data_IF_546970381735
#
_entry.id   IF_546970381735
#
_cell.length_a   1.000
_cell.length_b   1.000
_cell.length_c   1.000
_cell.angle_alpha   90.00
_cell.angle_beta   90.00
_cell.angle_gamma   90.00
#
_symmetry.space_group_name_H-M   'P 1'
#
loop_
_entity.id
_entity.type
_entity.pdbx_description
1 polymer ?
#
# COMPACT_ATOMS: atom_id res chain seq x y z
N UNK A 1 27.74 -20.22 22.09
CA UNK A 1 27.70 -21.72 22.16
C UNK A 1 26.56 -22.42 23.05
N UNK A 2 25.52 -22.85 22.27
CA UNK A 2 25.20 -24.08 23.11
C UNK A 2 24.51 -23.89 24.28
N UNK A 3 22.97 -23.84 24.45
CA UNK A 3 21.73 -24.62 25.12
C UNK A 3 20.90 -25.13 25.17
N UNK A 4 21.19 -26.69 25.45
CA UNK A 4 20.44 -27.87 25.77
C UNK A 4 18.95 -27.44 25.37
N UNK A 5 18.35 -28.55 24.23
CA UNK A 5 17.53 -29.39 24.47
C UNK A 5 16.27 -29.58 26.00
N UNK A 6 15.11 -29.33 25.21
CA UNK A 6 14.10 -30.07 25.95
C UNK A 6 13.22 -31.20 25.07
N UNK A 7 13.56 -32.65 25.40
CA UNK A 7 12.78 -33.41 25.22
C UNK A 7 11.65 -34.26 25.89
N UNK A 8 10.83 -34.62 24.89
CA UNK A 8 9.38 -35.62 25.36
C UNK A 8 8.59 -35.49 26.38
N UNK A 9 7.30 -35.53 25.92
CA UNK A 9 6.71 -37.00 26.36
C UNK A 9 4.93 -36.63 25.88
N UNK A 10 4.61 -37.55 25.39
CA UNK A 10 2.96 -38.26 25.09
C UNK A 10 1.69 -37.21 24.86
N UNK A 11 0.78 -37.86 23.69
CA UNK A 11 -0.37 -37.65 23.96
C UNK A 11 -0.85 -37.40 22.05
N UNK A 12 -1.61 -39.33 22.00
CA UNK A 12 -2.45 -39.29 21.30
C UNK A 12 -3.78 -39.12 21.22
N UNK A 13 -4.38 -38.03 19.96
CA UNK A 13 -5.55 -37.87 19.91
C UNK A 13 -5.33 -36.88 19.20
N UNK A 14 -6.19 -37.46 18.03
CA UNK A 14 -7.32 -36.79 17.09
C UNK A 14 -6.48 -35.34 16.44
N UNK A 15 -5.69 -35.17 15.32
CA UNK A 15 -5.53 -34.09 14.46
C UNK A 15 -6.64 -33.42 13.93
N UNK A 16 -6.95 -32.40 14.80
CA UNK A 16 -8.10 -31.29 13.94
C UNK A 16 -6.95 -30.37 13.43
N UNK A 17 -7.04 -30.77 12.06
CA UNK A 17 -5.96 -29.49 11.64
C UNK A 17 -6.90 -28.23 11.68
N UNK A 18 -6.24 -27.29 12.40
CA UNK A 18 -6.15 -25.83 12.78
C UNK A 18 -6.39 -25.04 11.49
N UNK A 19 -7.25 -25.28 10.40
CA UNK A 19 -7.28 -24.63 8.74
C UNK A 19 -6.78 -22.88 9.29
N UNK A 20 -5.45 -22.54 9.43
CA UNK A 20 -5.12 -21.30 9.57
C UNK A 20 -6.03 -20.33 8.38
N UNK A 21 -7.69 -19.42 8.65
CA UNK A 21 -8.00 -18.71 6.93
C UNK A 21 -6.62 -17.77 7.43
N UNK A 22 -6.09 -17.45 5.71
CA UNK A 22 -5.28 -16.54 5.47
C UNK A 22 -5.75 -15.20 4.79
N UNK A 23 -6.32 -14.59 4.95
CA UNK A 23 -7.27 -13.45 4.37
C UNK A 23 -6.35 -12.50 3.54
N UNK A 24 -6.56 -13.03 1.97
CA UNK A 24 -6.07 -12.22 1.16
C UNK A 24 -5.82 -10.41 1.23
N UNK A 25 -5.11 -10.07 1.14
CA UNK A 25 -5.55 -8.30 1.20
C UNK A 25 -5.15 -8.13 -0.18
N UNK A 26 -5.54 -7.11 -1.19
CA UNK A 26 -5.19 -6.96 -2.10
C UNK A 26 -4.13 -5.36 -2.07
N UNK A 27 -3.51 -5.12 -2.82
CA UNK A 27 -2.93 -3.50 -2.75
C UNK A 27 -2.44 -3.21 -4.35
N UNK A 28 -2.66 -2.24 -5.13
CA UNK A 28 -2.47 -1.84 -6.32
C UNK A 28 -1.73 -0.62 -6.04
N UNK A 29 -1.14 -0.15 -7.11
CA UNK A 29 -0.31 1.32 -6.83
C UNK A 29 -0.77 1.85 -8.60
N UNK A 30 -0.85 3.55 -8.40
CA UNK A 30 -0.66 3.81 -10.14
C UNK A 30 0.14 5.49 -9.90
N UNK A 31 1.25 5.34 -10.51
CA UNK A 31 1.50 6.68 -10.78
C UNK A 31 1.14 7.73 -11.72
N UNK A 32 0.75 9.35 -11.22
CA UNK A 32 0.40 10.46 -11.97
C UNK A 32 2.08 11.61 -12.03
N UNK A 33 2.46 11.11 -13.27
CA UNK A 33 3.20 12.52 -13.65
C UNK A 33 2.93 13.47 -13.84
N UNK A 34 3.04 15.04 -13.02
CA UNK A 34 2.67 16.25 -13.37
C UNK A 34 3.37 16.75 -15.08
N UNK A 35 2.38 17.33 -15.87
CA UNK A 35 3.04 18.27 -16.74
C UNK A 35 3.70 19.37 -16.88
N UNK A 36 5.09 18.78 -17.54
CA UNK A 36 6.11 20.66 -17.13
C UNK A 36 7.19 20.17 -15.66
N UNK A 37 6.62 19.58 -15.02
CA UNK A 37 7.73 19.29 -14.19
C UNK A 37 9.10 18.66 -14.56
N UNK A 38 10.16 18.18 -13.47
CA UNK A 38 11.55 17.91 -14.19
C UNK A 38 11.49 16.16 -14.11
N UNK A 39 11.92 16.12 -14.61
CA UNK A 39 11.94 14.59 -14.94
C UNK A 39 13.19 13.77 -14.61
N UNK A 40 14.12 14.02 -12.73
CA UNK A 40 15.26 13.59 -12.59
C UNK A 40 15.40 11.98 -12.72
N UNK A 41 16.57 11.66 -12.55
CA UNK A 41 16.67 10.29 -12.75
C UNK A 41 16.13 9.57 -11.28
N UNK A 42 15.85 8.24 -11.62
CA UNK A 42 15.16 7.27 -10.61
C UNK A 42 15.65 7.28 -9.10
N UNK A 43 15.45 7.63 -8.04
CA UNK A 43 16.29 7.44 -6.93
C UNK A 43 16.45 6.05 -6.15
N UNK A 44 17.02 6.08 -5.06
CA UNK A 44 16.63 4.72 -4.26
C UNK A 44 15.15 4.60 -3.37
N UNK A 45 14.90 3.72 -3.21
CA UNK A 45 13.80 3.68 -2.70
C UNK A 45 13.57 3.97 -1.14
N UNK A 46 15.03 3.29 -0.70
CA UNK A 46 15.43 3.15 0.80
C UNK A 46 15.52 5.04 1.30
N UNK A 47 16.00 5.71 0.55
CA UNK A 47 16.95 7.34 0.51
C UNK A 47 15.31 8.17 0.81
N UNK A 48 14.19 7.39 0.09
CA UNK A 48 12.54 8.46 0.69
C UNK A 48 11.78 8.36 1.43
N UNK A 49 12.27 9.89 1.77
CA UNK A 49 10.99 10.12 3.14
C UNK A 49 9.36 10.08 3.10
N UNK A 50 9.01 9.62 4.08
CA UNK A 50 7.34 9.49 4.18
C UNK A 50 6.95 10.83 4.84
N UNK A 51 6.14 11.65 4.33
CA UNK A 51 5.82 13.43 5.37
C UNK A 51 4.34 12.83 5.14
N UNK A 52 3.92 13.56 6.73
CA UNK A 52 2.82 13.59 7.09
C UNK A 52 1.92 14.68 6.66
N UNK A 53 3.18 15.77 6.43
CA UNK A 53 3.01 17.04 6.55
C UNK A 53 3.99 17.80 5.09
N UNK A 54 3.27 18.93 4.42
CA UNK A 54 3.79 19.72 3.57
C UNK A 54 5.34 20.14 4.42
N UNK A 55 6.95 19.54 3.76
CA UNK A 55 7.69 20.37 4.56
C UNK A 55 7.93 21.58 3.98
N UNK A 56 8.54 22.71 5.17
CA UNK A 56 8.95 23.85 4.60
C UNK A 56 10.35 23.55 3.95
N UNK A 57 10.87 23.21 3.28
CA UNK A 57 12.26 23.31 2.61
C UNK A 57 11.44 23.54 1.16
N UNK A 58 12.78 24.14 0.30
CA UNK A 58 11.86 24.37 -0.97
C UNK A 58 12.35 23.31 -2.08
N UNK A 59 10.95 23.26 -2.62
CA UNK A 59 11.03 22.01 -3.21
C UNK A 59 9.87 21.77 -4.76
N UNK A 60 10.04 20.95 -5.43
CA UNK A 60 9.62 20.74 -6.62
C UNK A 60 8.66 19.55 -6.94
N UNK A 61 7.17 19.94 -6.57
CA UNK A 61 6.05 18.54 -7.31
C UNK A 61 6.25 17.50 -8.67
N UNK A 62 6.86 16.56 -8.55
CA UNK A 62 7.01 15.46 -9.44
C UNK A 62 5.50 14.76 -10.22
N UNK A 63 5.03 14.75 -9.39
CA UNK A 63 3.42 13.97 -9.65
C UNK A 63 3.16 13.34 -8.38
N UNK A 64 2.08 12.92 -8.72
CA UNK A 64 1.18 12.06 -7.37
C UNK A 64 1.43 10.12 -7.51
N UNK A 65 1.40 9.92 -6.37
CA UNK A 65 1.52 7.96 -6.22
C UNK A 65 0.40 7.54 -5.70
N UNK A 66 -0.55 6.87 -6.05
CA UNK A 66 -2.13 7.04 -5.65
C UNK A 66 -1.99 5.02 -5.49
N UNK A 67 -2.10 4.92 -4.17
CA UNK A 67 -2.38 3.37 -3.45
C UNK A 67 -3.85 3.25 -3.17
N UNK A 68 -4.51 1.97 -4.14
CA UNK A 68 -5.49 1.65 -3.78
C UNK A 68 -5.44 0.26 -2.76
N UNK A 69 -5.80 -0.10 -1.36
CA UNK A 69 -5.53 -0.80 -0.47
C UNK A 69 -7.12 -1.64 -0.17
N UNK A 70 -7.05 -2.95 0.13
CA UNK A 70 -8.37 -3.47 0.90
C UNK A 70 -8.09 -3.16 2.02
N UNK A 71 -9.82 -2.64 2.58
CA UNK A 71 -10.03 -2.20 4.41
C UNK A 71 -10.36 -3.99 4.92
N UNK A 72 -10.57 -4.77 4.43
CA UNK A 72 -10.69 -6.02 4.89
C UNK A 72 -10.17 -7.61 4.25
N UNK A 73 -8.92 -8.20 4.65
CA UNK A 73 -7.96 -7.77 5.57
C UNK A 73 -7.66 -6.40 5.57
N UNK A 74 -7.01 -5.66 5.87
CA UNK A 74 -6.02 -4.22 5.42
C UNK A 74 -4.66 -4.63 5.26
N UNK A 75 -3.95 -4.21 4.44
CA UNK A 75 -2.64 -4.80 4.21
C UNK A 75 -1.68 -3.80 5.19
N UNK A 76 -0.62 -4.38 5.43
CA UNK A 76 0.36 -3.70 6.45
C UNK A 76 0.70 -2.17 6.00
N UNK A 77 1.19 -1.40 7.03
CA UNK A 77 1.21 -0.01 6.51
C UNK A 77 2.43 -0.38 5.86
N UNK A 78 3.78 -0.68 6.45
CA UNK A 78 5.10 -1.29 5.37
C UNK A 78 5.15 -1.09 4.55
N UNK A 79 3.85 -2.06 4.01
CA UNK A 79 4.08 -2.74 2.62
C UNK A 79 3.44 -1.33 1.63
N UNK A 80 2.46 -0.84 2.19
CA UNK A 80 1.99 0.84 2.00
C UNK A 80 3.21 1.54 1.54
N UNK A 81 3.69 1.94 2.62
CA UNK A 81 5.10 2.62 2.61
C UNK A 81 5.98 1.99 1.91
N UNK A 82 6.24 0.89 1.39
CA UNK A 82 7.29 0.27 0.83
C UNK A 82 6.75 0.32 -0.84
N UNK A 83 5.88 0.84 -1.06
CA UNK A 83 5.23 0.74 -3.01
C UNK A 83 4.92 2.20 -2.75
N UNK A 84 5.00 2.68 -1.92
CA UNK A 84 5.12 4.54 -1.99
C UNK A 84 6.45 5.22 -2.34
N UNK A 85 7.76 4.22 -1.42
CA UNK A 85 9.22 4.90 -1.55
C UNK A 85 9.21 3.97 -2.77
N UNK A 86 9.04 2.83 -3.64
CA UNK A 86 9.16 1.85 -4.75
C UNK A 86 8.44 3.29 -5.98
N UNK A 87 7.51 3.37 -5.85
CA UNK A 87 6.62 4.23 -6.82
C UNK A 87 7.55 5.71 -7.24
N UNK A 88 7.59 6.28 -5.86
CA UNK A 88 7.80 7.60 -5.89
C UNK A 88 9.53 7.80 -6.22
N UNK A 89 10.50 6.44 -6.25
CA UNK A 89 11.85 6.54 -6.37
C UNK A 89 12.01 6.23 -7.90
N UNK A 90 11.21 5.93 -8.88
CA UNK A 90 11.16 5.33 -10.24
C UNK A 90 11.00 7.25 -10.59
N UNK A 91 10.60 8.10 -10.42
CA UNK A 91 10.23 9.33 -10.35
C UNK A 91 11.60 10.53 -9.88
N UNK A 92 12.10 9.64 -9.12
CA UNK A 92 13.44 10.59 -8.91
C UNK A 92 13.29 11.49 -7.85
N UNK A 93 12.07 11.07 -7.16
CA UNK A 93 11.68 11.85 -5.81
C UNK A 93 12.95 11.79 -4.52
N UNK A 94 12.60 12.74 -4.18
CA UNK A 94 13.76 12.92 -2.52
C UNK A 94 12.48 12.12 -1.38
N UNK A 95 11.44 12.38 -1.51
CA UNK A 95 10.27 12.39 -0.37
C UNK A 95 8.86 12.18 -1.01
N UNK A 96 7.87 11.45 -0.35
CA UNK A 96 6.41 11.46 -0.41
C UNK A 96 5.83 12.50 0.65
N UNK A 97 4.71 13.30 0.36
CA UNK A 97 3.63 14.07 1.13
C UNK A 97 2.37 13.62 1.29
N UNK A 98 2.18 12.64 2.40
CA UNK A 98 0.89 11.66 1.84
C UNK A 98 0.46 12.96 2.53
N UNK A 99 -1.35 13.16 1.50
CA UNK A 99 -1.94 14.19 1.44
C UNK A 99 -3.81 13.51 1.51
N UNK A 100 -3.98 12.11 1.25
CA UNK A 100 -5.00 11.81 1.37
C UNK A 100 -4.95 10.28 1.72
N UNK A 101 -5.75 9.89 2.67
CA UNK A 101 -5.87 8.13 3.67
C UNK A 101 -7.15 8.38 3.93
N UNK A 102 -8.12 7.94 3.28
CA UNK A 102 -9.60 7.78 2.89
C UNK A 102 -10.36 6.50 2.28
N UNK A 103 -11.35 5.90 2.81
CA UNK A 103 -11.79 5.08 2.39
C UNK A 103 -13.08 5.58 1.31
N UNK A 104 -12.88 5.01 0.11
CA UNK A 104 -13.63 5.05 -0.95
C UNK A 104 -13.93 4.25 -1.41
N UNK A 105 -15.48 4.31 -2.15
CA UNK A 105 -16.14 3.73 -3.51
C UNK A 105 -14.61 3.54 -4.54
N UNK A 106 -14.35 2.27 -4.74
CA UNK A 106 -12.96 2.01 -5.99
C UNK A 106 -13.85 1.13 -7.16
N UNK A 107 -15.10 0.29 -6.65
CA UNK A 107 -15.90 0.28 -7.85
C UNK A 107 -17.13 -0.52 -7.59
N UNK A 108 -17.63 -1.39 -8.45
CA UNK A 108 -19.11 -2.08 -8.04
C UNK A 108 -18.92 -3.29 -9.04
N UNK A 109 -19.60 -3.75 -8.09
CA UNK A 109 -19.81 -5.55 -8.75
C UNK A 109 -21.56 -5.23 -9.09
N UNK A 110 -22.00 -6.03 -10.13
CA UNK A 110 -23.41 -6.26 -10.62
C UNK A 110 -23.57 -7.51 -10.46
N UNK A 111 -24.44 -8.43 -9.92
CA UNK A 111 -24.86 -9.63 -9.44
C UNK A 111 -26.44 -9.75 -9.95
N UNK A 112 -26.62 -11.19 -10.47
CA UNK A 112 -28.18 -11.35 -10.71
C UNK A 112 -28.61 -11.02 -12.15
N UNK A 113 -29.77 -11.97 -12.02
CA UNK A 113 -30.14 -12.14 -13.85
C UNK A 113 -30.14 -10.35 -14.30
N UNK A 114 -29.85 -10.56 -15.90
CA UNK A 114 -29.91 -9.27 -16.80
C UNK A 114 -31.15 -8.15 -16.55
N UNK A 115 -32.72 -9.12 -16.57
CA UNK A 115 -33.16 -8.44 -16.04
C UNK A 115 -34.03 -7.52 -13.86
N UNK A 116 -32.95 -7.77 -13.24
CA UNK A 116 -33.01 -6.87 -12.03
C UNK A 116 -31.53 -7.53 -11.50
N UNK A 117 -30.97 -6.93 -12.17
CA UNK A 117 -29.44 -6.74 -11.19
C UNK A 117 -29.31 -6.33 -9.97
N UNK A 118 -28.90 -6.44 -9.08
CA UNK A 118 -28.08 -5.82 -7.58
C UNK A 118 -26.73 -5.15 -7.89
N UNK A 119 -26.80 -4.22 -7.70
CA UNK A 119 -25.32 -3.37 -7.63
C UNK A 119 -24.32 -3.21 -6.49
N UNK A 120 -23.30 -3.55 -6.11
CA UNK A 120 -23.06 -3.47 -4.95
C UNK A 120 -21.66 -2.56 -4.60
N UNK A 121 -21.36 -1.74 -3.71
CA UNK A 121 -20.02 -0.82 -3.76
C UNK A 121 -19.16 -1.55 -3.43
N UNK A 122 -18.15 -1.87 -3.98
CA UNK A 122 -16.59 -1.97 -3.30
C UNK A 122 -15.59 -0.96 -3.04
N UNK A 123 -15.80 -1.11 -1.53
CA UNK A 123 -14.81 -0.20 -1.06
C UNK A 123 -13.51 -0.52 -0.78
N UNK A 124 -12.25 0.67 -0.99
CA UNK A 124 -11.09 0.80 -1.14
C UNK A 124 -10.50 1.75 -0.19
N UNK A 125 -9.31 1.40 0.74
CA UNK A 125 -8.85 2.18 1.22
C UNK A 125 -7.95 3.30 -0.08
N UNK A 126 -8.37 3.97 0.12
CA UNK A 126 -7.42 5.29 -0.81
C UNK A 126 -6.43 6.00 -0.11
N UNK A 127 -5.01 6.02 -0.39
CA UNK A 127 -3.89 6.64 0.02
C UNK A 127 -3.53 7.16 -1.42
N UNK A 128 -2.84 8.48 -1.28
CA UNK A 128 -2.39 9.85 -2.52
C UNK A 128 -1.53 10.61 -1.23
N UNK A 129 0.06 10.10 -1.66
CA UNK A 129 1.23 10.94 -1.52
C UNK A 129 1.30 11.42 -3.39
N UNK A 130 2.22 12.83 -2.53
CA UNK A 130 2.95 13.74 -3.84
C UNK A 130 4.22 13.04 -3.68
N UNK A 131 4.86 12.92 -4.62
CA UNK A 131 6.28 12.86 -4.61
C UNK A 131 7.36 14.43 -5.05
N UNK A 132 8.15 14.74 -4.47
CA UNK A 132 8.60 15.71 -4.21
C UNK A 132 10.50 15.55 -4.41
N UNK A 133 10.95 16.99 -5.18
CA UNK A 133 12.53 16.81 -5.09
C UNK A 133 12.92 17.77 -4.23
N UNK A 134 13.86 18.09 -3.73
CA UNK A 134 14.16 19.00 -3.33
C UNK A 134 15.17 19.93 -4.12
N UNK A 135 14.95 20.76 -3.78
CA UNK A 135 16.26 22.48 -4.73
C UNK A 135 17.42 22.02 -4.21
#
# INVERSE_FOLDING_TARGET
MNNRTIKSVFGSGIGLGLLLLVGCSSLSSRTVQYVGAPRPPATSPTQIEILRSEPARPHEKLGEVVVDASIDPPPKIEKIEEVLRRDAAKMGADAVVLVHDQIHPVGAVVTGPWWSPMVSTVRGRLIVGIAIKYQ
#
